data_IF_174906047742
#
_entry.id   IF_174906047742
#
_cell.length_a   1.000
_cell.length_b   1.000
_cell.length_c   1.000
_cell.angle_alpha   90.00
_cell.angle_beta   90.00
_cell.angle_gamma   90.00
#
_symmetry.space_group_name_H-M   'P 1'
#
loop_
_entity.id
_entity.type
_entity.pdbx_description
1 polymer ?
#
# COMPACT_ATOMS: atom_id res chain seq x y z
N UNK A 1 -0.87 -14.25 -4.36
CA UNK A 1 0.39 -15.38 -3.84
C UNK A 1 -0.16 -16.74 -3.55
N UNK A 2 -0.13 -17.91 -3.69
CA UNK A 2 0.22 -19.09 -3.60
C UNK A 2 0.51 -19.11 -2.23
N UNK A 3 0.13 -20.07 -0.94
CA UNK A 3 0.99 -20.72 0.03
C UNK A 3 0.67 -19.40 0.85
N UNK A 4 0.09 -19.44 1.91
CA UNK A 4 -0.09 -18.50 3.34
C UNK A 4 0.04 -20.36 4.13
N UNK A 5 1.09 -20.19 4.92
CA UNK A 5 1.36 -20.94 5.92
C UNK A 5 0.19 -21.18 6.60
N UNK A 6 -0.41 -22.51 7.24
CA UNK A 6 -1.26 -22.68 8.47
C UNK A 6 -1.47 -21.25 9.63
N UNK A 7 -0.54 -20.81 9.66
CA UNK A 7 -0.34 -20.12 10.76
C UNK A 7 -0.69 -18.42 10.47
N UNK A 8 -0.83 -17.94 9.15
CA UNK A 8 -0.46 -16.44 8.96
C UNK A 8 -2.02 -15.98 8.94
N UNK A 9 -2.33 -15.14 9.64
CA UNK A 9 -3.26 -14.32 9.69
C UNK A 9 -3.65 -12.97 8.81
N UNK A 10 -4.20 -12.65 8.20
CA UNK A 10 -5.05 -11.79 7.60
C UNK A 10 -5.44 -10.70 8.42
N UNK A 11 -4.62 -9.67 8.46
CA UNK A 11 -4.51 -8.57 9.41
C UNK A 11 -5.92 -7.59 8.66
N UNK A 12 -5.79 -7.13 7.64
CA UNK A 12 -6.11 -6.38 6.55
C UNK A 12 -6.77 -6.61 5.32
N UNK A 13 -7.69 -6.19 4.84
CA UNK A 13 -8.02 -6.45 3.73
C UNK A 13 -8.76 -5.15 2.55
N UNK A 14 -9.00 -4.95 1.24
CA UNK A 14 -9.89 -4.08 0.65
C UNK A 14 -11.10 -4.70 -0.59
N UNK A 15 -11.43 -3.85 -0.89
CA UNK A 15 -12.39 -4.59 -2.46
C UNK A 15 -11.75 -4.85 -3.25
N UNK A 16 -10.67 -4.52 -3.42
CA UNK A 16 -9.95 -5.28 -4.78
C UNK A 16 -8.85 -6.18 -4.36
N UNK A 17 -8.53 -6.53 -3.26
CA UNK A 17 -7.49 -7.35 -2.67
C UNK A 17 -7.69 -8.00 -1.09
N UNK A 18 -8.12 -9.51 -0.87
CA UNK A 18 -8.43 -9.86 0.48
C UNK A 18 -7.12 -9.73 1.14
N UNK A 19 -6.22 -9.95 0.90
CA UNK A 19 -4.72 -9.57 1.76
C UNK A 19 -3.90 -8.26 1.41
N UNK A 20 -4.40 -7.53 1.98
CA UNK A 20 -3.64 -6.19 2.40
C UNK A 20 -2.49 -6.31 3.59
N UNK A 21 -2.54 -6.62 4.38
CA UNK A 21 -1.88 -7.12 5.83
C UNK A 21 -1.60 -7.92 6.26
N UNK A 22 -0.57 -9.29 6.22
CA UNK A 22 -0.35 -10.63 6.52
C UNK A 22 0.23 -10.27 7.81
N UNK A 23 -0.03 -10.82 9.08
CA UNK A 23 1.20 -11.19 10.31
C UNK A 23 0.98 -13.05 10.19
N UNK A 24 2.66 -13.32 9.60
CA UNK A 24 3.11 -14.56 10.01
C UNK A 24 3.65 -15.13 10.89
N UNK A 25 4.33 -14.20 11.88
CA UNK A 25 4.93 -14.84 13.46
C UNK A 25 4.51 -13.26 13.90
N UNK A 26 4.77 -13.07 15.28
CA UNK A 26 4.73 -11.94 16.49
C UNK A 26 5.64 -10.76 15.71
N UNK A 27 6.77 -10.83 14.82
CA UNK A 27 8.14 -10.36 14.39
C UNK A 27 8.11 -10.55 12.73
N UNK A 28 7.01 -10.89 12.07
CA UNK A 28 7.39 -11.34 10.51
C UNK A 28 5.56 -10.54 9.97
N UNK A 29 5.86 -9.72 9.19
CA UNK A 29 4.60 -8.97 8.31
C UNK A 29 5.03 -8.92 7.55
N UNK A 30 3.74 -9.02 6.11
CA UNK A 30 3.79 -8.20 5.06
C UNK A 30 2.85 -7.45 5.15
N UNK A 31 3.24 -6.26 3.92
CA UNK A 31 2.50 -5.46 3.23
C UNK A 31 2.16 -5.30 1.83
N UNK A 32 1.00 -5.64 1.31
CA UNK A 32 1.05 -5.39 0.05
C UNK A 32 0.26 -4.05 -0.54
N UNK A 33 -0.41 -3.26 0.61
CA UNK A 33 -0.37 -1.71 0.44
C UNK A 33 1.32 -0.74 1.04
N UNK A 34 1.31 -0.17 0.35
CA UNK A 34 2.60 1.23 0.43
C UNK A 34 1.98 2.25 1.73
N UNK A 35 2.13 1.68 2.40
CA UNK A 35 2.38 3.33 3.84
C UNK A 35 3.13 3.82 3.85
N UNK A 36 4.39 3.81 2.98
CA UNK A 36 5.57 4.21 3.26
C UNK A 36 5.40 5.44 2.16
N UNK A 37 4.91 5.96 1.14
CA UNK A 37 4.33 6.61 -0.01
C UNK A 37 4.49 8.16 1.37
N UNK A 38 5.08 9.30 -0.06
CA UNK A 38 5.36 10.40 0.11
C UNK A 38 5.07 10.84 -1.70
N UNK A 39 5.03 12.22 -1.55
CA UNK A 39 4.83 13.00 -3.16
C UNK A 39 6.21 12.70 -4.06
N UNK A 40 7.32 12.30 -3.88
CA UNK A 40 8.53 12.21 -3.86
C UNK A 40 8.20 11.14 -5.17
N UNK A 41 8.00 10.27 -3.94
CA UNK A 41 7.96 8.68 -4.67
C UNK A 41 6.38 8.60 -5.39
N UNK A 42 5.55 9.32 -5.45
CA UNK A 42 4.05 9.24 -6.38
C UNK A 42 4.81 9.74 -7.45
N UNK A 43 5.60 11.12 -7.27
CA UNK A 43 5.98 11.76 -8.32
C UNK A 43 6.52 10.63 -9.80
N UNK A 44 7.59 10.21 -9.03
CA UNK A 44 8.63 8.86 -9.83
C UNK A 44 8.09 7.86 -10.06
N UNK A 45 6.90 7.34 -9.51
CA UNK A 45 5.87 6.48 -9.80
C UNK A 45 4.86 7.08 -10.90
N UNK A 46 4.34 7.89 -11.11
CA UNK A 46 3.83 8.49 -11.84
C UNK A 46 4.39 8.70 -13.61
N UNK A 47 5.69 9.36 -13.23
CA UNK A 47 6.93 9.45 -14.31
C UNK A 47 7.18 7.88 -14.99
N UNK A 48 7.53 6.65 -13.76
CA UNK A 48 7.77 5.70 -14.28
C UNK A 48 6.72 4.92 -15.11
N UNK A 49 5.47 5.17 -15.06
CA UNK A 49 4.28 4.19 -15.71
C UNK A 49 3.67 5.08 -16.90
N UNK A 50 3.80 6.58 -16.40
CA UNK A 50 3.72 7.08 -17.54
C UNK A 50 2.38 8.10 -17.61
N UNK A 51 1.87 9.47 -17.30
CA UNK A 51 0.85 10.09 -16.77
C UNK A 51 -0.41 9.30 -17.86
N UNK A 52 -0.25 9.86 -19.43
CA UNK A 52 -1.08 9.33 -20.31
C UNK A 52 -1.63 7.30 -20.02
N UNK A 53 -1.00 6.88 -19.52
CA UNK A 53 -1.01 5.57 -19.18
C UNK A 53 -2.34 5.45 -18.12
N UNK A 54 -1.60 5.66 -16.94
CA UNK A 54 -2.79 6.05 -16.01
C UNK A 54 -4.18 6.66 -16.41
N UNK A 55 -3.82 7.46 -17.20
CA UNK A 55 -5.44 7.97 -17.48
C UNK A 55 -6.31 6.88 -18.37
N UNK A 56 -5.35 5.85 -19.16
CA UNK A 56 -6.44 4.91 -19.97
C UNK A 56 -6.74 3.93 -18.99
N UNK A 57 -6.03 3.74 -18.03
CA UNK A 57 -6.03 2.69 -16.80
C UNK A 57 -7.00 3.36 -16.48
N UNK A 58 -7.22 4.29 -15.46
CA UNK A 58 -8.29 4.96 -14.95
C UNK A 58 -9.47 4.63 -15.68
N UNK A 59 -9.81 5.03 -17.10
CA UNK A 59 -11.09 4.41 -17.39
C UNK A 59 -11.76 3.21 -17.37
N UNK A 60 -10.58 2.57 -17.71
CA UNK A 60 -10.65 0.92 -17.76
C UNK A 60 -10.96 0.13 -16.54
N UNK A 61 -10.45 0.10 -15.48
CA UNK A 61 -9.67 -0.32 -13.97
C UNK A 61 -10.26 0.51 -12.95
N UNK A 62 -11.25 -0.34 -12.00
CA UNK A 62 -11.83 0.24 -11.00
C UNK A 62 -11.16 0.79 -9.87
N UNK A 63 -10.03 0.30 -9.80
CA UNK A 63 -9.29 0.89 -8.44
C UNK A 63 -7.51 2.10 -9.15
N UNK A 64 -7.73 2.26 -10.37
CA UNK A 64 -6.62 2.97 -10.89
C UNK A 64 -7.38 4.64 -10.41
N UNK A 65 -6.36 5.59 -9.75
CA UNK A 65 -6.83 6.57 -9.80
C UNK A 65 -5.64 7.56 -10.68
N UNK A 66 -6.47 9.42 -11.30
CA UNK A 66 -5.76 9.54 -11.60
C UNK A 66 -4.35 10.71 -10.97
N UNK A 67 -3.79 11.22 -11.81
CA UNK A 67 -2.15 11.81 -11.27
C UNK A 67 -2.48 12.66 -10.17
N UNK A 68 -3.35 13.52 -10.88
CA UNK A 68 -4.39 14.74 -9.64
C UNK A 68 -4.44 14.02 -8.45
N UNK A 69 -5.48 13.22 -8.35
CA UNK A 69 -5.50 12.44 -7.78
C UNK A 69 -4.84 12.14 -6.63
N UNK A 70 -3.83 11.23 -6.99
CA UNK A 70 -2.40 10.52 -5.78
C UNK A 70 -1.81 11.86 -5.52
N UNK A 71 -1.68 12.94 -6.48
CA UNK A 71 -0.71 14.12 -5.25
C UNK A 71 -1.27 15.17 -4.70
N UNK A 72 -3.29 14.85 -4.67
CA UNK A 72 -4.01 15.56 -3.63
C UNK A 72 -4.29 14.84 -2.62
N UNK A 73 -3.42 13.30 -2.38
CA UNK A 73 -3.56 12.99 -1.17
C UNK A 73 -2.68 13.21 0.10
N UNK A 74 -3.59 13.68 1.40
CA UNK A 74 -2.68 13.53 2.60
C UNK A 74 -1.91 12.08 3.08
N UNK A 75 -0.79 11.92 3.13
CA UNK A 75 -0.13 10.49 2.82
C UNK A 75 0.54 10.65 4.48
N UNK A 76 0.47 11.80 5.16
CA UNK A 76 1.18 11.93 6.11
C UNK A 76 0.41 11.06 7.44
N UNK A 77 -1.32 10.60 7.30
CA UNK A 77 -1.74 10.01 8.15
C UNK A 77 -1.00 8.33 8.16
N UNK A 78 -1.15 8.29 6.72
CA UNK A 78 -0.68 6.20 6.76
C UNK A 78 1.10 6.29 6.93
N UNK A 79 1.52 7.59 7.01
CA UNK A 79 3.40 7.26 7.27
C UNK A 79 2.88 7.42 8.88
N UNK A 80 2.25 7.93 9.72
CA UNK A 80 2.49 7.89 11.16
C UNK A 80 2.08 7.20 11.31
N UNK A 81 0.74 5.92 10.56
CA UNK A 81 0.38 4.41 10.78
C UNK A 81 1.63 3.53 10.91
N UNK A 82 2.24 3.79 9.82
CA UNK A 82 3.68 3.32 9.35
C UNK A 82 4.30 2.97 10.57
N UNK A 83 4.73 3.97 10.93
CA UNK A 83 5.96 4.36 12.59
C UNK A 83 5.59 4.03 13.23
N UNK A 84 4.12 4.38 14.12
CA UNK A 84 3.21 3.72 15.10
C UNK A 84 3.70 1.94 15.02
N UNK A 85 3.45 1.74 13.96
CA UNK A 85 3.78 -0.22 14.03
C UNK A 85 5.14 -0.68 14.15
N UNK A 86 6.21 0.12 13.34
CA UNK A 86 6.97 -0.16 13.55
C UNK A 86 7.99 0.22 14.84
N UNK A 87 7.51 1.48 15.67
CA UNK A 87 7.76 1.29 17.22
C UNK A 87 7.71 0.14 17.72
N UNK A 88 6.21 -0.15 17.18
CA UNK A 88 5.23 -1.64 18.60
C UNK A 88 6.39 -3.09 18.35
N UNK A 89 7.03 -2.93 16.65
CA UNK A 89 7.75 -3.89 16.52
C UNK A 89 9.09 -4.03 17.42
N UNK A 90 9.52 -3.08 17.51
CA UNK A 90 10.86 -2.93 17.78
C UNK A 90 11.03 -2.68 19.55
N UNK A 91 9.82 -2.63 20.15
CA UNK A 91 9.76 -2.25 21.50
C UNK A 91 9.36 -3.68 22.24
N UNK A 92 10.67 -4.53 22.03
CA UNK A 92 10.11 -5.93 22.51
C UNK A 92 11.28 -6.33 23.57
#
# INVERSE_FOLDING_TARGET
MPGLSDKAVVLATSKGCPRQIICFSPEHYAFQAHLEFDLEAIDLLIAADGEEHLYQQNKQLDFVQTPEQLHNHDYSQMNKKLFAFLDSLTQI
#
